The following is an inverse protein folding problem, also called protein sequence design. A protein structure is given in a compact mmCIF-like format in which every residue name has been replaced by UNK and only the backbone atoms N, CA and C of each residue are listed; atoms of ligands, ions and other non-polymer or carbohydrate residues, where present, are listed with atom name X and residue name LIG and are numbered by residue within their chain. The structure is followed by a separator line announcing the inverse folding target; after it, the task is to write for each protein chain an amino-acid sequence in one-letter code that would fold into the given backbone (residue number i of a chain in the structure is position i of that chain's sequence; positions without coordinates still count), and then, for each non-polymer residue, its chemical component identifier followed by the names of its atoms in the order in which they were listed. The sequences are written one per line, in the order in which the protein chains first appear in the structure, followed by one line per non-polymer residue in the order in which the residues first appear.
data_IF_026977338742
#
_entry.id   IF_026977338742
#
_cell.length_a   1.000
_cell.length_b   1.000
_cell.length_c   1.000
_cell.angle_alpha   90.00
_cell.angle_beta   90.00
_cell.angle_gamma   90.00
#
_symmetry.space_group_name_H-M   'P 1'
#
loop_
_entity.id
_entity.type
_entity.pdbx_description
1 polymer ?
#
# COMPACT_ATOMS: atom_id res chain seq x y z
N UNK A 1 10.16 8.26 15.51
CA UNK A 1 10.43 7.24 13.99
C UNK A 1 8.73 7.06 13.75
N UNK A 2 9.10 7.08 11.98
CA UNK A 2 7.74 7.79 11.40
C UNK A 2 6.90 6.41 11.16
N UNK A 3 5.80 6.14 11.45
CA UNK A 3 4.91 4.76 11.29
C UNK A 3 3.61 5.25 11.05
N UNK A 4 2.73 4.45 10.27
CA UNK A 4 1.46 4.63 10.44
C UNK A 4 0.74 3.52 11.43
N UNK A 5 1.34 2.77 12.45
CA UNK A 5 1.19 1.90 13.46
C UNK A 5 -0.03 2.25 14.10
N UNK A 6 0.05 3.27 14.47
CA UNK A 6 -1.29 4.57 15.11
C UNK A 6 -2.62 4.80 14.94
N UNK A 7 -2.13 4.66 13.26
CA UNK A 7 -3.30 5.50 12.43
C UNK A 7 -4.31 4.85 11.42
N UNK A 8 -5.08 5.20 12.08
CA UNK A 8 -6.30 4.30 10.90
C UNK A 8 -7.30 4.95 10.12
N UNK A 9 -6.76 6.44 9.47
CA UNK A 9 -7.58 7.00 8.50
C UNK A 9 -6.56 7.86 7.67
N UNK A 10 -6.63 8.49 6.81
CA UNK A 10 -5.72 9.00 6.16
C UNK A 10 -5.27 8.11 4.99
N UNK A 11 -4.39 8.97 3.74
CA UNK A 11 -3.83 8.61 2.44
C UNK A 11 -2.39 8.84 3.00
N UNK A 12 -1.35 7.76 2.42
CA UNK A 12 0.22 7.92 2.64
C UNK A 12 0.37 7.48 1.35
N UNK A 13 2.02 7.94 0.28
CA UNK A 13 2.65 7.13 -0.13
C UNK A 13 4.10 6.59 0.47
N UNK A 14 4.19 5.36 0.80
CA UNK A 14 4.83 4.48 1.59
C UNK A 14 6.17 4.23 0.58
N UNK A 15 6.87 4.90 0.42
CA UNK A 15 8.58 4.28 -0.56
C UNK A 15 8.91 3.18 0.25
N UNK A 16 9.25 1.83 0.05
CA UNK A 16 9.92 0.79 0.31
C UNK A 16 11.42 0.72 -0.26
N UNK A 17 12.87 -0.07 -0.04
CA UNK A 17 13.82 0.18 -1.11
C UNK A 17 13.41 -0.53 -2.22
N UNK A 18 12.29 -1.35 -2.78
CA UNK A 18 11.92 -2.05 -3.95
C UNK A 18 10.57 -1.45 -4.53
N UNK A 19 9.81 -0.07 -3.89
CA UNK A 19 8.47 -0.01 -4.46
C UNK A 19 7.98 1.33 -3.50
N UNK A 20 7.37 2.20 -4.05
CA UNK A 20 6.51 2.84 -3.58
C UNK A 20 4.37 2.47 -3.74
N UNK A 21 3.86 2.74 -2.88
CA UNK A 21 2.80 1.86 -2.59
C UNK A 21 2.07 3.42 -2.23
N UNK A 22 0.66 3.82 -2.71
CA UNK A 22 -0.47 4.34 -2.01
C UNK A 22 -0.78 3.34 -0.80
N UNK A 23 -0.86 3.92 0.34
CA UNK A 23 -1.74 3.15 1.22
C UNK A 23 -2.71 4.31 1.35
N UNK A 24 -4.25 3.76 1.33
CA UNK A 24 -5.31 5.09 1.88
C UNK A 24 -6.09 3.51 2.73
N UNK A 25 -5.90 4.40 4.08
CA UNK A 25 -6.54 3.64 5.21
C UNK A 25 -8.28 3.90 5.58
N UNK A 26 -8.54 5.37 4.55
CA UNK A 26 -10.13 5.97 4.88
C UNK A 26 -10.38 4.95 3.72
N UNK A 27 -10.03 4.27 2.80
CA UNK A 27 -10.90 3.40 1.53
C UNK A 27 -10.22 1.97 1.98
N UNK A 28 -9.51 2.06 2.66
CA UNK A 28 -9.10 0.80 3.04
C UNK A 28 -8.26 -0.05 1.61
N UNK A 29 -7.85 0.58 1.04
CA UNK A 29 -7.00 -0.07 -0.39
C UNK A 29 -5.50 0.18 -0.08
N UNK A 30 -4.52 -0.63 -1.09
CA UNK A 30 -3.70 0.02 -1.32
C UNK A 30 -3.19 0.16 -2.78
N UNK A 31 -2.12 1.03 -3.55
CA UNK A 31 -2.35 0.94 -4.65
C UNK A 31 -0.33 1.00 -4.94
N UNK A 32 0.09 -0.18 -5.80
CA UNK A 32 1.73 -0.01 -5.65
C UNK A 32 1.82 0.63 -7.52
N UNK A 33 3.00 1.44 -7.17
CA UNK A 33 3.37 2.54 -8.41
C UNK A 33 3.98 1.27 -9.09
N UNK A 34 3.87 1.19 -10.63
CA UNK A 34 4.46 0.18 -11.89
C UNK A 34 6.06 1.25 -11.32
N UNK A 35 7.15 -0.08 -11.97
CA UNK A 35 7.93 0.65 -12.25
C UNK A 35 8.03 0.40 -13.59
N UNK A 36 9.41 1.54 -14.03
CA UNK A 36 9.51 2.38 -15.07
C UNK A 36 9.87 0.78 -16.15
N UNK A 37 9.50 0.85 -17.05
CA UNK A 37 10.10 -0.56 -17.92
C UNK A 37 10.06 -1.63 -17.86
N UNK A 38 9.42 -1.90 -17.15
CA UNK A 38 8.92 -3.44 -16.21
C UNK A 38 7.29 -3.94 -16.83
N UNK A 39 6.72 -4.14 -17.99
CA UNK A 39 5.47 -4.04 -18.69
C UNK A 39 4.49 -5.36 -17.85
N UNK A 40 5.31 -6.40 -18.14
CA UNK A 40 5.09 -7.62 -17.78
C UNK A 40 5.12 -8.01 -16.38
N UNK A 41 6.22 -7.51 -15.24
CA UNK A 41 6.33 -7.94 -14.52
C UNK A 41 5.34 -6.92 -13.54
N UNK A 42 4.84 -6.27 -13.84
CA UNK A 42 3.97 -4.98 -13.09
C UNK A 42 2.61 -5.27 -13.35
N UNK A 43 2.07 -6.35 -14.42
CA UNK A 43 0.76 -6.77 -14.67
C UNK A 43 0.88 -7.97 -13.56
N UNK A 44 2.01 -9.23 -13.45
CA UNK A 44 2.02 -10.39 -12.46
C UNK A 44 2.16 -9.62 -10.94
N UNK A 45 2.66 -8.50 -10.73
CA UNK A 45 2.57 -7.68 -9.37
C UNK A 45 1.31 -6.61 -9.23
N UNK A 46 0.75 -6.96 -10.47
CA UNK A 46 -1.04 -5.75 -9.96
C UNK A 46 -0.26 -4.29 -10.05
N UNK A 47 0.51 -3.61 -10.63
CA UNK A 47 1.26 -2.28 -10.21
C UNK A 47 -0.32 -1.25 -10.90
N UNK A 48 -0.73 -0.36 -10.52
CA UNK A 48 -1.23 0.50 -10.66
C UNK A 48 -3.21 -0.22 -10.12
N UNK A 49 -3.40 -1.45 -9.93
CA UNK A 49 -4.35 -1.65 -9.43
C UNK A 49 -4.99 -1.33 -7.79
N UNK A 50 -5.91 -0.50 -7.43
CA UNK A 50 -6.32 -1.38 -6.39
C UNK A 50 -6.81 -2.25 -5.78
N UNK A 51 -5.83 -2.35 -4.93
CA UNK A 51 -6.30 -3.81 -3.75
C UNK A 51 -6.85 -3.83 -2.66
N UNK A 52 -7.36 -4.53 -2.09
CA UNK A 52 -8.40 -4.10 -0.68
C UNK A 52 -7.17 -4.68 0.12
N UNK A 53 -7.02 -3.32 1.41
CA UNK A 53 -5.83 -3.17 2.32
C UNK A 53 -7.03 -4.34 3.47
N UNK A 54 -7.00 -5.45 4.10
CA UNK A 54 -7.75 -5.91 5.15
C UNK A 54 -6.80 -5.44 6.45
N UNK A 55 -5.58 -5.55 6.34
CA UNK A 55 -4.89 -5.34 7.55
C UNK A 55 -3.53 -4.70 7.32
N UNK A 56 -2.87 -3.68 7.73
CA UNK A 56 -1.49 -2.98 7.92
C UNK A 56 -1.11 -3.84 9.39
N UNK A 57 -0.20 -4.69 8.98
CA UNK A 57 0.73 -5.24 10.28
C UNK A 57 1.50 -5.09 10.35
N UNK A 58 2.40 -4.29 9.59
CA UNK A 58 3.84 -3.33 10.02
C UNK A 58 3.82 -2.50 9.07
N UNK A 59 4.09 -1.35 9.24
CA UNK A 59 4.93 0.13 8.58
C UNK A 59 5.25 1.29 9.21
N UNK A 60 6.58 0.76 9.71
CA UNK A 60 6.60 2.12 10.19
C UNK A 60 8.85 1.92 9.39
N UNK A 61 9.12 3.23 9.54
CA UNK A 61 10.49 3.85 8.71
C UNK A 61 11.45 2.46 9.20
N UNK A 62 12.29 1.60 8.66
CA UNK A 62 13.34 0.99 9.39
C UNK A 62 12.92 -0.37 9.23
N UNK A 63 11.82 -0.35 8.94
CA UNK A 63 11.13 -2.47 9.36
C UNK A 63 10.30 -2.45 8.09
N UNK A 64 10.37 -3.49 7.59
CA UNK A 64 9.54 -4.56 6.48
C UNK A 64 8.22 -3.92 6.93
N UNK A 65 8.02 -3.46 5.39
CA UNK A 65 6.31 -3.28 5.15
C UNK A 65 5.53 -4.85 5.04
N UNK A 66 4.34 -4.96 6.17
CA UNK A 66 4.11 -6.54 5.98
C UNK A 66 2.13 -5.66 6.07
N UNK A 67 1.69 -6.56 5.34
CA UNK A 67 0.26 -6.14 4.67
C UNK A 67 -0.63 -7.31 4.86
N UNK A 68 -2.01 -6.93 4.95
CA UNK A 68 -2.95 -8.50 4.60
C UNK A 68 -3.67 -7.84 3.64
N UNK A 69 -3.91 -8.65 2.56
CA UNK A 69 -4.56 -8.36 1.51
C UNK A 69 -5.79 -9.20 1.03
N UNK A 70 -7.04 -8.82 0.42
CA UNK A 70 -7.83 -9.54 -0.44
C UNK A 70 -7.28 -8.97 -1.52
N UNK A 71 -7.03 -10.17 -2.60
CA UNK A 71 -6.74 -10.24 -3.97
C UNK A 71 -7.75 -10.82 -5.03
N UNK A 72 -8.92 -11.01 -4.14
CA UNK A 72 -9.98 -11.43 -4.96
C UNK A 72 -9.66 -13.00 -5.77
N UNK A 73 -9.29 -13.70 -5.43
CA UNK A 73 -8.76 -14.75 -5.79
C UNK A 73 -9.44 -15.85 -5.46
N UNK A 74 -10.09 -17.09 -6.48
CA UNK A 74 -11.60 -18.04 -5.61
C UNK A 74 -10.76 -18.76 -4.61
N UNK A 75 -11.19 -19.04 -3.56
CA UNK A 75 -10.50 -20.08 -2.52
C UNK A 75 -10.01 -19.29 -2.07
N UNK A 76 -9.22 -17.95 -1.79
CA UNK A 76 -8.05 -17.87 -0.95
C UNK A 76 -8.57 -16.26 -0.44
N UNK A 77 -8.89 -16.06 0.86
CA UNK A 77 -9.41 -15.38 1.85
C UNK A 77 -8.61 -13.84 1.80
N UNK A 78 -7.65 -14.76 1.95
CA UNK A 78 -6.69 -13.33 2.05
C UNK A 78 -5.30 -13.92 1.67
N UNK A 79 -4.26 -12.86 1.81
CA UNK A 79 -2.69 -12.75 1.36
C UNK A 79 -2.19 -11.86 1.68
N UNK A 80 -1.01 -12.42 2.92
CA UNK A 80 -0.12 -11.94 3.88
C UNK A 80 0.94 -11.83 2.40
N UNK A 81 1.64 -10.21 2.54
CA UNK A 81 2.86 -9.99 1.59
C UNK A 81 3.94 -8.95 2.44
N UNK A 82 5.05 -9.29 2.47
CA UNK A 82 5.97 -9.10 3.04
C UNK A 82 6.75 -7.80 2.01
N UNK A 83 7.12 -6.84 2.11
CA UNK A 83 7.73 -6.31 1.46
C UNK A 83 9.16 -5.81 1.87
N UNK A 84 10.06 -4.83 1.20
CA UNK A 84 11.49 -4.85 1.64
C UNK A 84 11.37 -3.32 2.68
N UNK A 85 12.33 -3.01 3.24
CA UNK A 85 11.96 -1.92 4.34
C UNK A 85 11.56 -0.49 3.85
N UNK A 86 10.99 0.04 4.74
CA UNK A 86 10.12 1.30 4.66
C UNK A 86 11.14 2.16 4.76
N UNK A 87 11.35 3.19 3.71
CA UNK A 87 11.88 4.32 3.80
C UNK A 87 11.62 5.79 4.39
N UNK A 88 10.24 5.85 3.63
CA UNK A 88 9.58 7.01 3.97
C UNK A 88 8.10 6.72 4.07
N UNK A 89 7.43 7.88 4.51
CA UNK A 89 5.68 7.30 4.37
C UNK A 89 5.15 9.11 4.36
N UNK A 90 4.48 9.05 3.67
CA UNK A 90 4.75 10.57 3.44
C UNK A 90 2.84 10.97 2.88
N UNK A 91 2.12 12.06 4.03
CA UNK A 91 0.41 12.16 3.49
C UNK A 91 0.52 12.41 2.31
N UNK A 92 -0.57 12.16 1.74
CA UNK A 92 -0.84 12.43 0.16
C UNK A 92 -2.64 12.95 0.03
N UNK A 93 -3.33 13.40 -0.83
CA UNK A 93 -4.39 13.36 -1.07
C UNK A 93 -5.15 11.89 -1.52
N UNK A 94 -6.24 11.66 -0.85
CA UNK A 94 -6.93 10.62 -0.87
C UNK A 94 -7.60 10.54 -2.23
N UNK A 95 -7.20 9.57 -3.13
CA UNK A 95 -7.53 9.71 -4.70
C UNK A 95 -8.88 9.90 -5.25
N UNK A 96 -9.77 10.79 -5.62
CA UNK A 96 -11.22 10.83 -5.60
C UNK A 96 -12.07 11.14 -4.51
N UNK A 97 -11.13 11.96 -3.13
CA UNK A 97 -11.87 12.80 -2.16
C UNK A 97 -11.78 14.48 -2.14
N UNK A 98 -12.83 14.98 -2.42
CA UNK A 98 -12.83 16.25 -2.69
C UNK A 98 -12.82 16.72 -1.21
N UNK A 99 -11.66 17.91 -0.98
CA UNK A 99 -11.84 18.63 0.35
C UNK A 99 -13.34 19.32 0.59
N UNK A 100 -13.77 18.97 1.93
CA UNK A 100 -15.21 20.10 2.08
C UNK A 100 -15.27 21.15 2.29
N UNK A 101 -16.05 21.45 0.87
CA UNK A 101 -16.26 23.42 0.79
C UNK A 101 -16.64 23.80 2.32
#
# INVERSE_FOLDING_TARGET
MKTLMDSTTGANLVTTHASTYLVDLDRRVIKRTPRTHDADGALLRRDDELVMLVELRECTVGQHLEMILDLRVHGVPATLRRSSTVLSIEPVASPGRSLPT
#
